data_IF_470291021726
#
_entry.id   IF_470291021726
#
_cell.length_a   1.000
_cell.length_b   1.000
_cell.length_c   1.000
_cell.angle_alpha   90.00
_cell.angle_beta   90.00
_cell.angle_gamma   90.00
#
_symmetry.space_group_name_H-M   'P 1'
#
loop_
_entity.id
_entity.type
_entity.pdbx_description
1 polymer ?
#
# COMPACT_ATOMS: atom_id res chain seq x y z
N UNK A 1 -9.99 -3.39 -53.06
CA UNK A 1 -11.15 -3.37 -52.14
C UNK A 1 -10.11 -2.40 -50.99
N UNK A 2 -11.37 -1.36 -50.33
CA UNK A 2 -11.03 -0.37 -49.07
C UNK A 2 -10.76 -1.89 -47.95
N UNK A 3 -9.96 -1.59 -47.20
CA UNK A 3 -10.30 -2.05 -45.97
C UNK A 3 -11.39 -1.71 -44.79
N UNK A 4 -12.13 -2.78 -44.89
CA UNK A 4 -13.57 -2.42 -43.62
C UNK A 4 -12.66 -1.95 -42.40
N UNK A 5 -12.55 -0.71 -42.44
CA UNK A 5 -12.95 -0.29 -41.16
C UNK A 5 -14.13 -0.99 -39.82
N UNK A 6 -13.27 -1.62 -39.03
CA UNK A 6 -14.19 -2.33 -37.72
C UNK A 6 -14.42 -1.07 -36.94
N UNK A 7 -15.96 -0.66 -37.44
CA UNK A 7 -16.17 0.33 -36.38
C UNK A 7 -16.48 -0.75 -34.84
N UNK A 8 -15.85 0.53 -33.62
CA UNK A 8 -16.60 -0.43 -32.93
C UNK A 8 -16.70 0.48 -31.36
N UNK A 9 -18.08 0.33 -30.31
CA UNK A 9 -17.99 0.95 -29.36
C UNK A 9 -18.22 0.00 -28.32
N UNK A 10 -17.35 0.76 -27.29
CA UNK A 10 -17.11 -0.08 -25.88
C UNK A 10 -18.32 1.07 -24.96
N UNK A 11 -19.07 0.62 -23.67
CA UNK A 11 -19.57 0.90 -22.82
C UNK A 11 -19.47 0.28 -21.75
N UNK A 12 -18.66 0.98 -20.62
CA UNK A 12 -18.32 -0.34 -19.08
C UNK A 12 -18.79 0.68 -17.95
N UNK A 13 -19.91 -0.19 -17.77
CA UNK A 13 -20.13 0.46 -16.16
C UNK A 13 -19.66 -0.72 -15.50
N UNK A 14 -19.45 0.19 -13.82
CA UNK A 14 -18.84 -0.47 -12.35
C UNK A 14 -19.02 0.10 -11.12
N UNK A 15 -19.67 -1.10 -10.50
CA UNK A 15 -19.94 -0.56 -9.25
C UNK A 15 -18.61 -1.07 -7.93
N UNK A 16 -17.85 0.02 -7.45
CA UNK A 16 -16.87 -0.47 -6.55
C UNK A 16 -17.27 -0.36 -5.08
N UNK A 17 -17.85 -1.15 -4.61
CA UNK A 17 -17.75 -1.22 -2.98
C UNK A 17 -16.38 -1.47 -2.15
N UNK A 18 -16.67 -0.24 -1.11
CA UNK A 18 -15.11 -0.31 -0.22
C UNK A 18 -15.48 0.10 0.99
N UNK A 19 -15.06 -0.30 2.17
CA UNK A 19 -14.71 0.52 3.13
C UNK A 19 -13.71 0.04 4.11
N UNK A 20 -13.21 0.92 4.74
CA UNK A 20 -12.14 1.16 5.52
C UNK A 20 -12.62 1.58 7.20
N UNK A 21 -11.64 1.02 8.33
CA UNK A 21 -11.58 0.94 9.54
C UNK A 21 -10.31 1.25 10.20
N UNK A 22 -10.38 2.10 10.83
CA UNK A 22 -9.04 2.23 11.40
C UNK A 22 -9.07 2.64 13.06
N UNK A 23 -8.81 1.73 14.03
CA UNK A 23 -8.68 2.34 15.40
C UNK A 23 -7.49 2.26 15.89
N UNK A 24 -6.94 3.70 16.31
CA UNK A 24 -5.29 3.81 16.83
C UNK A 24 -5.55 4.30 18.82
N UNK A 25 -4.62 3.93 19.68
CA UNK A 25 -4.57 4.38 20.80
C UNK A 25 -3.47 4.61 20.41
N UNK A 26 -3.32 5.43 21.57
CA UNK A 26 -1.57 6.30 21.71
C UNK A 26 -1.89 6.60 23.28
N UNK A 27 -0.60 6.75 23.83
CA UNK A 27 -0.13 7.21 25.24
C UNK A 27 0.70 8.16 24.85
N UNK A 28 1.32 9.17 25.51
CA UNK A 28 2.05 9.94 26.07
C UNK A 28 2.15 10.24 26.98
N UNK A 29 3.66 9.99 27.82
CA UNK A 29 3.56 10.76 29.42
C UNK A 29 5.48 10.98 29.55
N UNK A 30 5.42 11.89 30.12
CA UNK A 30 6.83 12.80 30.75
C UNK A 30 6.88 12.70 31.64
N UNK A 31 8.32 12.10 32.61
CA UNK A 31 8.46 12.09 33.67
C UNK A 31 9.86 12.42 33.90
N UNK A 32 9.86 13.53 34.27
CA UNK A 32 11.11 14.46 34.91
C UNK A 32 11.84 14.56 33.43
N UNK A 33 13.21 14.10 32.68
CA UNK A 33 14.05 14.16 31.53
C UNK A 33 13.64 12.85 30.74
N UNK A 34 12.93 12.62 31.20
CA UNK A 34 11.93 11.52 30.25
C UNK A 34 10.80 11.16 29.77
N UNK A 35 10.86 10.88 28.56
CA UNK A 35 9.36 10.94 27.73
C UNK A 35 9.26 9.63 26.74
N UNK A 36 8.21 9.05 27.30
CA UNK A 36 7.72 7.80 26.61
C UNK A 36 6.77 7.80 25.88
N UNK A 37 6.22 7.65 24.63
CA UNK A 37 5.38 7.42 23.58
C UNK A 37 4.85 6.12 22.75
N UNK A 38 3.80 5.36 23.41
CA UNK A 38 3.25 4.39 22.76
C UNK A 38 2.01 4.54 21.96
N UNK A 39 1.93 3.74 20.39
CA UNK A 39 0.82 3.86 20.08
C UNK A 39 0.95 2.75 19.47
N UNK A 40 -0.61 2.17 19.59
CA UNK A 40 -1.02 1.08 18.50
C UNK A 40 -2.14 0.84 17.99
N UNK A 41 -2.36 0.60 16.22
CA UNK A 41 -3.44 0.90 15.68
C UNK A 41 -3.70 -0.51 14.71
N UNK A 42 -4.67 -0.73 15.02
CA UNK A 42 -5.49 -1.30 13.99
C UNK A 42 -6.05 -1.08 12.67
N UNK A 43 -6.04 -1.53 11.35
CA UNK A 43 -6.49 -0.82 10.15
C UNK A 43 -7.25 -2.20 9.81
N UNK A 44 -7.95 -2.17 9.06
CA UNK A 44 -8.75 -3.18 8.09
C UNK A 44 -9.56 -2.52 7.10
N UNK A 45 -9.36 -2.87 5.93
CA UNK A 45 -9.70 -2.64 4.49
C UNK A 45 -10.36 -3.58 4.06
N UNK A 46 -11.47 -3.60 3.23
CA UNK A 46 -12.07 -4.63 1.70
C UNK A 46 -12.38 -3.83 0.42
N UNK A 47 -12.10 -4.31 -0.44
CA UNK A 47 -12.71 -3.61 -1.43
C UNK A 47 -12.75 -4.75 -2.47
N UNK A 48 -14.51 -4.66 -3.57
CA UNK A 48 -14.76 -5.29 -4.35
C UNK A 48 -15.14 -4.63 -5.65
N UNK A 49 -14.70 -4.63 -6.69
CA UNK A 49 -15.23 -3.55 -7.63
C UNK A 49 -16.13 -5.14 -8.86
N UNK A 50 -17.07 -5.08 -9.44
CA UNK A 50 -18.06 -5.49 -10.25
C UNK A 50 -18.08 -4.50 -11.72
N UNK A 51 -18.47 -4.98 -12.72
CA UNK A 51 -18.49 -4.42 -13.93
C UNK A 51 -18.91 -5.28 -14.85
N UNK A 52 -19.87 -4.27 -15.75
CA UNK A 52 -20.38 -5.10 -17.13
C UNK A 52 -19.65 -4.51 -17.88
N UNK A 53 -18.98 -5.10 -19.10
CA UNK A 53 -18.47 -4.06 -20.05
C UNK A 53 -19.26 -4.52 -21.87
N UNK A 54 -19.93 -4.21 -22.40
CA UNK A 54 -20.34 -3.78 -23.73
C UNK A 54 -19.90 -3.39 -24.87
N UNK A 55 -19.79 -4.69 -25.52
CA UNK A 55 -18.80 -4.29 -27.13
C UNK A 55 -19.66 -4.36 -28.57
N UNK A 56 -19.95 -3.34 -28.88
CA UNK A 56 -20.97 -3.23 -30.20
C UNK A 56 -20.16 -3.12 -31.34
N UNK A 57 -19.77 -3.90 -32.25
CA UNK A 57 -19.12 -3.66 -33.35
C UNK A 57 -20.13 -3.93 -34.65
N UNK A 58 -19.93 -3.32 -36.03
CA UNK A 58 -20.13 -3.44 -37.19
C UNK A 58 -21.69 -2.41 -37.51
N UNK A 59 -21.19 -1.34 -36.56
CA UNK A 59 -22.23 -0.78 -36.88
C UNK A 59 -22.76 0.08 -38.69
N UNK A 60 -24.09 0.32 -39.11
CA UNK A 60 -23.74 0.09 -40.23
C UNK A 60 -23.44 1.86 -40.92
N UNK A 61 -23.55 2.97 -39.99
CA UNK A 61 -23.38 4.19 -40.30
C UNK A 61 -22.64 4.81 -39.00
N UNK A 62 -21.93 5.80 -39.02
CA UNK A 62 -20.80 6.41 -38.16
C UNK A 62 -21.83 7.85 -37.64
N UNK A 63 -22.81 7.95 -38.06
CA UNK A 63 -23.56 9.33 -37.69
C UNK A 63 -23.81 9.17 -36.04
N UNK A 64 -23.99 9.86 -35.37
CA UNK A 64 -24.08 10.12 -33.84
C UNK A 64 -25.32 9.33 -33.29
N UNK A 65 -26.28 9.21 -34.43
CA UNK A 65 -27.75 8.39 -33.99
C UNK A 65 -27.59 7.70 -34.07
N UNK A 66 -26.67 6.83 -34.43
CA UNK A 66 -26.72 5.24 -35.07
C UNK A 66 -25.55 5.04 -34.04
N UNK A 67 -24.95 5.35 -33.19
CA UNK A 67 -23.82 5.08 -32.15
C UNK A 67 -24.26 4.62 -30.71
N UNK A 68 -25.53 3.57 -30.85
CA UNK A 68 -26.12 3.44 -29.97
C UNK A 68 -26.02 1.77 -30.37
N UNK A 69 -25.91 0.68 -28.56
CA UNK A 69 -25.79 -0.18 -29.07
C UNK A 69 -26.76 -1.55 -29.21
N UNK A 70 -27.99 -0.45 -29.38
CA UNK A 70 -28.92 -1.51 -30.35
C UNK A 70 -29.10 -1.52 -31.86
N UNK A 71 -27.68 -0.67 -32.33
CA UNK A 71 -27.87 -0.19 -33.87
C UNK A 71 -26.46 -1.43 -34.22
N UNK A 72 -25.98 -1.87 -33.48
CA UNK A 72 -24.67 -2.48 -33.72
C UNK A 72 -25.12 -3.71 -34.46
N UNK A 73 -24.49 -4.67 -35.46
CA UNK A 73 -24.69 -5.80 -36.18
C UNK A 73 -24.23 -6.60 -35.12
N UNK A 74 -23.03 -6.58 -34.11
CA UNK A 74 -22.95 -7.74 -33.13
C UNK A 74 -22.71 -7.10 -31.84
N UNK A 75 -23.14 -7.66 -30.82
CA UNK A 75 -22.94 -7.11 -29.52
C UNK A 75 -22.17 -8.11 -28.95
N UNK A 76 -21.35 -8.30 -28.02
CA UNK A 76 -20.85 -8.63 -26.87
C UNK A 76 -20.44 -8.01 -25.76
N UNK A 77 -21.56 -8.94 -24.45
CA UNK A 77 -20.93 -8.39 -23.12
C UNK A 77 -20.35 -9.28 -22.69
N UNK A 78 -19.31 -8.53 -21.58
CA UNK A 78 -18.52 -9.80 -20.26
C UNK A 78 -18.50 -9.06 -18.76
N UNK A 79 -19.60 -9.70 -17.97
CA UNK A 79 -18.82 -8.85 -16.79
C UNK A 79 -17.64 -9.51 -16.26
N UNK A 80 -17.18 -8.84 -15.23
CA UNK A 80 -15.81 -9.32 -14.06
C UNK A 80 -16.26 -8.26 -12.50
N UNK A 81 -15.65 -9.33 -12.11
CA UNK A 81 -15.39 -9.28 -10.44
C UNK A 81 -13.86 -9.31 -10.11
N UNK A 82 -12.82 -7.88 -9.74
CA UNK A 82 -12.29 -7.73 -9.59
C UNK A 82 -12.38 -7.46 -7.77
N UNK A 83 -11.34 -8.86 -6.92
CA UNK A 83 -11.31 -9.02 -5.75
C UNK A 83 -12.08 -10.17 -5.42
N UNK A 84 -12.64 -10.25 -4.06
CA UNK A 84 -12.43 -9.09 -2.87
C UNK A 84 -11.47 -9.10 -2.70
N UNK A 85 -10.85 -7.65 -2.18
CA UNK A 85 -9.57 -7.69 -1.64
C UNK A 85 -9.57 -7.04 -0.43
N UNK A 86 -8.97 -7.78 0.69
CA UNK A 86 -9.44 -7.54 2.26
C UNK A 86 -8.14 -7.88 2.89
N UNK A 87 -7.63 -6.45 3.21
CA UNK A 87 -6.49 -6.33 3.94
C UNK A 87 -6.59 -6.25 5.54
N UNK A 88 -5.84 -6.73 6.85
CA UNK A 88 -5.57 -6.09 8.10
C UNK A 88 -4.48 -5.65 8.53
N UNK A 89 -3.77 -4.78 9.32
CA UNK A 89 -2.92 -4.37 9.74
C UNK A 89 -2.46 -3.79 11.13
N UNK A 90 -2.00 -4.30 11.61
CA UNK A 90 -1.33 -3.93 13.12
C UNK A 90 0.00 -3.51 13.64
N UNK A 91 -0.10 -2.36 13.96
CA UNK A 91 1.05 -1.52 13.76
C UNK A 91 1.37 -1.16 15.66
N UNK A 92 2.26 -1.68 15.75
CA UNK A 92 2.64 -1.00 17.28
C UNK A 92 3.96 -0.34 17.12
N UNK A 93 4.16 0.81 17.93
CA UNK A 93 5.21 1.90 17.93
C UNK A 93 5.09 1.97 19.42
N UNK A 94 6.31 2.08 19.88
CA UNK A 94 6.93 2.69 21.26
C UNK A 94 8.63 3.63 21.03
N UNK A 95 8.13 4.72 21.38
CA UNK A 95 9.10 5.96 21.22
C UNK A 95 9.21 6.00 22.52
N UNK A 96 11.18 6.52 22.54
CA UNK A 96 11.08 6.96 23.97
C UNK A 96 12.36 8.20 23.48
N UNK A 97 12.41 9.49 24.56
CA UNK A 97 13.66 10.16 24.19
C UNK A 97 13.97 10.66 26.09
N UNK A 98 15.43 11.34 26.05
CA UNK A 98 15.75 10.99 27.47
C UNK A 98 16.23 12.69 27.00
N UNK A 99 15.89 13.78 27.81
CA UNK A 99 16.45 15.33 27.88
C UNK A 99 16.22 16.00 26.84
N UNK A 100 15.58 15.53 25.49
CA UNK A 100 15.62 16.28 24.27
C UNK A 100 17.09 15.96 23.75
N UNK A 101 17.49 14.99 24.12
CA UNK A 101 19.08 14.41 23.36
C UNK A 101 18.99 13.16 23.14
N UNK A 102 18.67 12.04 23.29
CA UNK A 102 18.70 10.61 22.90
C UNK A 102 17.11 10.47 22.60
N UNK A 103 16.89 9.83 21.08
CA UNK A 103 15.73 9.18 20.98
C UNK A 103 15.65 7.92 20.20
N UNK A 104 14.97 6.93 20.96
CA UNK A 104 14.89 5.68 20.66
C UNK A 104 13.62 5.52 19.89
N UNK A 105 13.49 4.70 18.81
CA UNK A 105 11.66 4.54 18.15
C UNK A 105 11.61 3.35 17.79
N UNK A 106 11.33 2.43 18.52
CA UNK A 106 10.86 1.37 17.90
C UNK A 106 9.38 0.56 17.71
N UNK A 107 9.20 0.06 15.87
CA UNK A 107 7.83 -0.32 15.55
C UNK A 107 8.04 -1.63 14.66
N UNK A 108 6.57 -1.97 15.43
CA UNK A 108 6.23 -3.23 14.64
C UNK A 108 5.08 -3.02 13.37
N UNK A 109 5.27 -3.69 12.39
CA UNK A 109 3.96 -3.83 11.70
C UNK A 109 4.19 -5.26 11.44
N UNK A 110 2.41 -5.80 11.40
CA UNK A 110 1.91 -6.90 11.12
C UNK A 110 1.74 -6.39 9.54
N UNK A 111 1.03 -7.11 8.64
CA UNK A 111 0.08 -7.18 7.47
C UNK A 111 -0.51 -8.39 7.19
N UNK A 112 -1.63 -8.69 6.92
CA UNK A 112 -2.47 -9.80 6.75
C UNK A 112 -3.20 -8.90 5.00
N UNK A 113 -2.94 -9.66 4.54
CA UNK A 113 -3.26 -9.77 3.00
C UNK A 113 -4.45 -11.29 2.48
N UNK A 114 -5.86 -10.35 2.28
CA UNK A 114 -6.37 -11.72 1.73
C UNK A 114 -6.33 -12.20 0.56
N UNK A 115 -5.22 -11.61 -0.54
CA UNK A 115 -4.87 -12.16 -2.09
C UNK A 115 -3.73 -13.00 -2.07
N UNK A 116 -3.15 -13.23 -0.73
CA UNK A 116 -2.04 -14.28 -0.36
C UNK A 116 -2.70 -15.43 0.25
N UNK A 117 -1.91 -16.89 -0.02
CA UNK A 117 -2.68 -18.06 0.68
C UNK A 117 -2.87 -17.94 1.70
N UNK A 118 -3.57 -18.48 2.65
CA UNK A 118 -3.55 -18.63 4.02
C UNK A 118 -2.27 -19.05 4.95
N UNK A 119 -1.76 -20.19 4.16
CA UNK A 119 -0.44 -20.44 4.80
C UNK A 119 0.39 -19.24 4.57
N UNK A 120 0.55 -18.22 4.34
CA UNK A 120 1.59 -17.41 3.94
C UNK A 120 1.15 -16.04 3.96
N UNK A 121 -0.15 -15.37 4.13
CA UNK A 121 -1.31 -14.25 4.11
C UNK A 121 -0.70 -13.34 5.04
N UNK A 122 0.78 -12.95 5.21
CA UNK A 122 0.94 -12.33 6.73
C UNK A 122 2.16 -12.06 6.02
N UNK A 123 2.89 -10.54 6.73
CA UNK A 123 4.34 -10.43 7.17
C UNK A 123 4.95 -9.32 8.05
N UNK A 124 5.93 -9.61 8.36
CA UNK A 124 6.10 -8.77 9.79
C UNK A 124 7.17 -7.53 9.54
N UNK A 125 6.85 -6.71 9.86
CA UNK A 125 7.62 -5.50 9.76
C UNK A 125 8.41 -4.71 10.50
N UNK A 126 9.03 -5.05 11.73
CA UNK A 126 10.16 -4.30 12.60
C UNK A 126 10.89 -3.20 12.00
N UNK A 127 11.13 -2.17 12.86
CA UNK A 127 12.31 -1.35 12.50
C UNK A 127 12.51 -0.62 13.60
N UNK A 128 13.79 0.01 13.53
CA UNK A 128 14.16 0.68 14.96
C UNK A 128 14.43 1.93 14.37
N UNK A 129 14.50 3.13 15.36
CA UNK A 129 15.51 4.13 14.74
C UNK A 129 15.92 4.82 16.28
N UNK A 130 17.56 5.03 16.18
CA UNK A 130 18.08 5.64 17.23
C UNK A 130 18.69 7.37 16.54
N UNK A 131 18.19 8.51 17.51
CA UNK A 131 18.84 9.53 17.14
C UNK A 131 19.29 10.53 18.60
N UNK A 132 20.45 11.13 18.51
CA UNK A 132 21.52 11.73 18.64
C UNK A 132 21.32 13.69 18.84
N UNK A 133 21.10 13.96 19.55
CA UNK A 133 20.70 15.58 18.98
C UNK A 133 22.14 16.36 20.16
N UNK A 134 22.83 16.53 18.90
CA UNK A 134 23.96 16.71 19.45
C UNK A 134 24.60 18.08 19.97
N UNK A 135 23.58 18.67 19.49
CA UNK A 135 23.83 20.38 19.47
C UNK A 135 23.02 21.00 21.04
N UNK A 136 22.32 19.73 22.00
CA UNK A 136 22.06 19.70 23.24
C UNK A 136 22.58 19.10 24.21
N UNK A 137 24.04 18.88 23.96
CA UNK A 137 24.85 18.46 24.51
C UNK A 137 25.71 19.25 25.53
N UNK A 138 26.52 19.27 26.48
CA UNK A 138 26.99 20.31 27.28
C UNK A 138 27.91 21.09 26.95
N UNK A 139 28.72 19.62 25.76
CA UNK A 139 30.21 20.11 25.48
C UNK A 139 29.92 21.03 23.91
N UNK A 140 28.52 20.63 23.40
CA UNK A 140 28.37 21.74 22.06
C UNK A 140 28.25 23.17 22.46
N UNK A 141 29.05 23.97 21.74
CA UNK A 141 29.02 25.79 21.44
C UNK A 141 28.28 25.95 20.65
N UNK A 142 27.15 26.16 20.10
CA UNK A 142 26.31 26.92 19.45
C UNK A 142 26.84 27.86 18.70
N UNK A 143 26.71 27.70 17.29
CA UNK A 143 27.60 29.02 16.66
C UNK A 143 26.71 29.44 16.18
N UNK A 144 26.64 30.54 15.41
CA UNK A 144 25.61 31.77 14.43
C UNK A 144 25.83 30.47 12.97
N UNK A 145 26.55 29.74 12.69
CA UNK A 145 27.14 29.09 11.60
C UNK A 145 26.15 27.23 11.90
N UNK A 146 26.19 26.90 12.83
CA UNK A 146 25.78 25.50 13.71
C UNK A 146 24.55 25.56 14.35
N UNK A 147 23.62 26.08 14.54
CA UNK A 147 21.95 26.33 15.00
C UNK A 147 21.86 24.59 16.01
N UNK A 148 21.83 23.55 15.55
CA UNK A 148 21.22 22.03 15.58
C UNK A 148 22.10 21.12 14.33
N UNK A 149 22.28 20.50 15.48
CA UNK A 149 22.83 19.00 15.03
C UNK A 149 22.59 17.90 15.91
N UNK A 150 22.07 16.86 14.73
CA UNK A 150 21.68 15.61 15.27
C UNK A 150 21.88 14.27 13.66
N UNK A 151 22.46 13.87 15.02
CA UNK A 151 22.92 12.16 14.28
C UNK A 151 21.55 11.17 14.78
N UNK A 152 21.27 10.28 13.01
CA UNK A 152 20.28 9.16 13.23
C UNK A 152 20.63 8.37 12.35
N UNK A 153 20.46 6.71 12.88
CA UNK A 153 20.49 6.03 12.51
C UNK A 153 18.85 5.09 12.21
N UNK A 154 18.81 4.51 11.39
CA UNK A 154 17.67 3.47 10.95
C UNK A 154 17.60 2.27 10.80
N UNK A 155 17.07 1.29 11.29
CA UNK A 155 16.97 -0.06 10.19
C UNK A 155 15.71 -0.46 10.37
N UNK A 156 15.36 -1.58 9.29
CA UNK A 156 14.02 -1.35 9.30
C UNK A 156 13.66 -2.73 7.82
N UNK A 157 12.61 -3.55 8.24
CA UNK A 157 12.62 -4.51 7.57
C UNK A 157 10.96 -4.17 6.64
N UNK A 158 11.07 -4.07 5.08
CA UNK A 158 10.12 -3.44 4.11
C UNK A 158 9.41 -4.56 3.32
N UNK A 159 8.16 -4.62 3.25
CA UNK A 159 7.58 -5.64 2.40
C UNK A 159 7.01 -4.86 1.09
N UNK A 160 6.90 -5.72 -0.09
CA UNK A 160 6.11 -4.89 -1.04
C UNK A 160 4.84 -6.30 -1.72
N UNK A 161 3.86 -5.84 -1.83
CA UNK A 161 2.81 -6.73 -2.36
C UNK A 161 2.48 -6.14 -4.31
N UNK A 162 2.93 -5.46 -4.03
CA UNK A 162 2.51 -4.81 -5.73
C UNK A 162 2.46 -5.62 -6.73
N UNK A 163 3.52 -6.66 -6.92
CA UNK A 163 3.72 -7.75 -7.84
C UNK A 163 2.74 -8.93 -7.72
N UNK A 164 2.07 -8.69 -6.80
CA UNK A 164 1.01 -10.12 -6.85
C UNK A 164 -0.26 -9.37 -7.04
N UNK A 165 -0.83 -10.07 -8.22
CA UNK A 165 -2.21 -9.60 -9.13
C UNK A 165 -3.16 -9.93 -7.69
N UNK A 166 -4.45 -9.29 -8.00
CA UNK A 166 -5.70 -9.60 -7.22
C UNK A 166 -6.49 -10.75 -7.84
N UNK A 167 -6.12 -11.00 -9.09
CA UNK A 167 -6.58 -12.26 -9.88
C UNK A 167 -6.19 -13.58 -9.14
N UNK A 168 -4.77 -13.71 -8.04
CA UNK A 168 -4.12 -14.95 -8.05
C UNK A 168 -4.82 -16.10 -7.53
N UNK A 169 -6.31 -15.96 -7.28
CA UNK A 169 -6.91 -17.10 -6.18
C UNK A 169 -7.81 -17.63 -7.50
N UNK A 170 -8.29 -16.64 -9.02
CA UNK A 170 -8.09 -17.24 -9.87
C UNK A 170 -7.65 -18.12 -11.12
N UNK A 171 -6.36 -17.56 -11.08
CA UNK A 171 -5.20 -17.69 -12.04
C UNK A 171 -4.88 -19.16 -11.20
N UNK A 172 -5.28 -19.17 -10.12
CA UNK A 172 -4.75 -20.95 -9.70
C UNK A 172 -6.30 -22.16 -9.73
N UNK A 173 -7.22 -21.65 -10.24
CA UNK A 173 -8.72 -22.86 -10.74
C UNK A 173 -7.85 -22.74 -12.42
N UNK A 174 -7.21 -21.84 -13.30
CA UNK A 174 -6.96 -21.99 -14.29
C UNK A 174 -5.50 -23.00 -14.67
N UNK A 175 -5.80 -24.44 -14.69
CA UNK A 175 -5.30 -25.57 -14.93
C UNK A 175 -3.96 -24.70 -15.84
N UNK A 176 -2.84 -24.31 -15.59
CA UNK A 176 -1.82 -24.01 -16.11
C UNK A 176 -0.05 -23.71 -15.62
N UNK A 177 0.47 -24.80 -15.42
CA UNK A 177 2.28 -24.28 -14.85
C UNK A 177 2.76 -23.23 -14.38
N UNK A 178 2.45 -23.21 -12.95
CA UNK A 178 2.95 -22.51 -12.29
C UNK A 178 4.29 -22.25 -11.79
N UNK A 179 5.29 -21.50 -12.42
CA UNK A 179 6.43 -21.36 -11.26
C UNK A 179 6.36 -20.47 -9.62
N UNK A 180 6.43 -21.07 -8.66
CA UNK A 180 5.71 -20.65 -7.34
C UNK A 180 6.78 -19.32 -7.59
N UNK A 181 6.68 -18.13 -7.75
CA UNK A 181 7.20 -16.97 -7.03
C UNK A 181 6.61 -16.64 -5.66
N UNK A 182 8.05 -17.01 -4.92
CA UNK A 182 8.18 -16.49 -3.36
C UNK A 182 7.92 -15.12 -3.10
N UNK A 183 7.16 -14.26 -2.14
CA UNK A 183 7.39 -13.10 -1.99
C UNK A 183 8.17 -12.35 -1.85
N UNK A 184 8.94 -11.42 -2.47
CA UNK A 184 10.29 -11.23 -2.19
C UNK A 184 10.06 -10.00 -1.20
N UNK A 185 10.86 -10.43 -0.19
CA UNK A 185 11.16 -9.30 1.42
C UNK A 185 12.65 -8.87 1.01
N UNK A 186 12.59 -7.45 1.21
CA UNK A 186 13.29 -6.77 1.01
C UNK A 186 13.86 -5.49 2.25
N UNK A 187 15.01 -6.11 2.30
CA UNK A 187 15.49 -5.37 3.29
C UNK A 187 16.75 -4.29 3.48
N UNK A 188 16.02 -3.12 3.82
CA UNK A 188 16.60 -1.90 3.25
C UNK A 188 17.59 -1.76 4.86
N UNK A 189 18.81 -1.43 4.61
CA UNK A 189 19.76 -1.00 5.62
C UNK A 189 20.13 0.60 5.71
N UNK A 190 19.21 1.70 5.88
CA UNK A 190 19.70 3.12 5.93
C UNK A 190 20.92 3.58 6.11
N UNK A 191 21.67 4.19 5.45
CA UNK A 191 22.86 5.14 5.68
C UNK A 191 22.39 5.99 6.83
N UNK A 192 22.78 6.27 8.01
CA UNK A 192 22.68 7.50 8.82
C UNK A 192 22.97 8.70 7.93
N UNK A 193 21.81 9.63 8.25
CA UNK A 193 21.87 10.65 7.38
C UNK A 193 22.50 11.61 8.14
N UNK A 194 23.28 12.48 7.54
CA UNK A 194 24.02 13.68 8.41
C UNK A 194 23.32 14.91 7.82
N UNK A 195 22.47 15.58 8.58
CA UNK A 195 21.38 16.83 8.58
C UNK A 195 22.63 18.43 8.85
N UNK A 196 23.24 18.52 7.99
CA UNK A 196 24.37 19.80 8.41
C UNK A 196 22.94 20.90 8.55
#
# INVERSE_FOLDING_TARGET
GKPALSNNLQETTYRRDAWKTENTLTYDKTFGEHTVGALFSTTADHSETRGLEVTGKDFADESEFLQYMAYAGSVTASDYLTGPDANVSLIARLAYSYNDRYFATASWRRDYAGRLPKENNYGDFPAVTLGWKISNEKFFKKSDFISLLKLRASWGRVGNLSSIGLNYKSALLKKSSWTEQAPVSYTHLTLPTILL
#
